data_IF_874879935251
#
_entry.id   IF_874879935251
#
_cell.length_a   1.000
_cell.length_b   1.000
_cell.length_c   1.000
_cell.angle_alpha   90.00
_cell.angle_beta   90.00
_cell.angle_gamma   90.00
#
_symmetry.space_group_name_H-M   'P 1'
#
loop_
_entity.id
_entity.type
_entity.pdbx_description
1 polymer ?
#
# COMPACT_ATOMS: atom_id res chain seq x y z
N UNK A 1 -24.61 3.94 -5.65
CA UNK A 1 -25.09 5.70 -5.34
C UNK A 1 -24.48 5.86 -4.24
N UNK A 2 -25.15 5.34 -3.31
CA UNK A 2 -25.17 6.25 -1.56
C UNK A 2 -23.88 6.39 -0.89
N UNK A 3 -22.80 5.93 -1.42
CA UNK A 3 -21.22 5.63 -1.33
C UNK A 3 -20.79 7.10 -0.86
N UNK A 4 -20.97 7.54 -2.04
CA UNK A 4 -20.18 8.63 -2.70
C UNK A 4 -20.58 9.77 -2.11
N UNK A 5 -22.00 10.46 -1.16
CA UNK A 5 -22.27 11.49 -0.20
C UNK A 5 -21.92 11.15 1.20
N UNK A 6 -22.24 10.11 1.34
CA UNK A 6 -21.25 9.97 3.15
C UNK A 6 -19.94 10.39 2.73
N UNK A 7 -19.12 10.18 2.09
CA UNK A 7 -17.54 10.26 2.37
C UNK A 7 -17.60 12.05 2.11
N UNK A 8 -18.75 12.89 0.92
CA UNK A 8 -18.18 14.12 0.95
C UNK A 8 -18.43 14.75 2.13
N UNK A 9 -19.56 14.25 3.04
CA UNK A 9 -19.91 14.88 4.30
C UNK A 9 -18.85 14.89 4.99
N UNK A 10 -17.84 14.03 5.33
CA UNK A 10 -17.22 13.79 6.33
C UNK A 10 -16.12 14.77 5.84
N UNK A 11 -15.53 14.98 4.76
CA UNK A 11 -14.75 16.22 3.67
C UNK A 11 -14.80 17.47 4.46
N UNK A 12 -16.32 17.92 4.59
CA UNK A 12 -16.33 19.44 4.92
C UNK A 12 -16.05 19.89 6.14
N UNK A 13 -16.16 18.59 6.99
CA UNK A 13 -16.20 19.30 8.87
C UNK A 13 -14.51 19.19 8.79
N UNK A 14 -13.82 18.91 7.73
CA UNK A 14 -12.24 19.31 8.01
C UNK A 14 -11.47 20.52 7.58
N UNK A 15 -12.68 21.41 7.31
CA UNK A 15 -12.15 22.70 7.16
C UNK A 15 -11.79 23.81 8.49
N UNK A 16 -12.73 22.89 9.36
CA UNK A 16 -12.50 23.46 11.06
C UNK A 16 -11.77 22.51 11.93
N UNK A 17 -11.20 23.35 12.94
CA UNK A 17 -10.27 22.27 13.73
C UNK A 17 -8.53 21.96 13.54
N UNK A 18 -7.68 23.31 13.56
CA UNK A 18 -6.79 22.83 13.50
C UNK A 18 -6.45 22.50 14.98
N UNK A 19 -6.12 21.51 15.53
CA UNK A 19 -5.54 21.01 16.37
C UNK A 19 -4.31 21.37 16.97
N UNK A 20 -3.61 22.45 17.35
CA UNK A 20 -1.70 23.05 17.43
C UNK A 20 -1.03 21.48 17.86
N UNK A 21 -0.08 21.75 16.51
CA UNK A 21 1.13 20.97 16.44
C UNK A 21 2.29 21.99 16.58
N UNK A 22 2.93 22.20 17.67
CA UNK A 22 4.16 23.16 17.55
C UNK A 22 5.17 22.16 17.10
N UNK A 23 5.49 22.73 15.42
CA UNK A 23 6.05 22.33 15.01
C UNK A 23 7.41 23.65 14.33
N UNK A 24 8.32 24.11 15.06
CA UNK A 24 9.57 25.15 14.79
C UNK A 24 9.93 24.86 13.13
N UNK A 25 9.53 24.96 12.14
CA UNK A 25 10.05 24.86 10.84
C UNK A 25 9.52 25.47 9.89
N UNK A 26 9.98 26.52 8.87
CA UNK A 26 9.29 27.64 8.01
C UNK A 26 8.41 26.80 7.58
N UNK A 27 7.43 27.94 7.31
CA UNK A 27 6.12 28.14 6.18
C UNK A 27 6.23 27.61 4.89
N UNK A 28 6.19 26.36 4.20
CA UNK A 28 6.06 25.94 3.00
C UNK A 28 5.02 26.36 2.72
N UNK A 29 4.98 27.81 1.68
CA UNK A 29 3.88 28.53 0.84
C UNK A 29 3.73 27.64 -0.30
N UNK A 30 3.08 26.69 -0.31
CA UNK A 30 2.46 26.27 -1.31
C UNK A 30 1.10 27.12 -2.03
N UNK A 31 1.11 27.18 -3.23
CA UNK A 31 0.13 27.60 -3.76
C UNK A 31 -0.99 26.84 -4.01
N UNK A 32 -2.05 27.18 -4.20
CA UNK A 32 -3.51 26.54 -3.44
C UNK A 32 -3.65 25.90 -5.07
N UNK A 33 -3.57 26.48 -6.35
CA UNK A 33 -3.68 26.57 -7.89
C UNK A 33 -2.61 25.41 -7.97
N UNK A 34 -1.08 25.71 -7.84
CA UNK A 34 -0.65 24.45 -7.70
C UNK A 34 -0.95 22.62 -7.11
N UNK A 35 -1.74 22.90 -6.32
CA UNK A 35 -1.78 21.95 -5.43
C UNK A 35 -3.15 21.49 -5.94
N UNK A 36 -4.27 22.00 -6.31
CA UNK A 36 -5.36 21.95 -7.40
C UNK A 36 -4.99 21.18 -8.61
N UNK A 37 -3.88 21.51 -9.61
CA UNK A 37 -3.44 20.90 -10.69
C UNK A 37 -3.27 19.49 -10.24
N UNK A 38 -1.79 19.62 -9.52
CA UNK A 38 -1.48 18.17 -9.07
C UNK A 38 -2.73 17.39 -8.68
N UNK A 39 -3.40 17.52 -7.89
CA UNK A 39 -4.75 16.93 -7.65
C UNK A 39 -5.80 16.27 -8.92
N UNK A 40 -5.72 17.14 -9.75
CA UNK A 40 -6.44 16.59 -10.81
C UNK A 40 -5.65 16.04 -11.82
N UNK A 41 -4.85 15.90 -12.16
CA UNK A 41 -3.38 15.35 -12.92
C UNK A 41 -3.78 13.84 -12.25
N UNK A 42 -3.25 13.78 -10.43
CA UNK A 42 -3.54 12.74 -10.07
C UNK A 42 -5.08 11.66 -10.41
N UNK A 43 -6.14 12.65 -10.43
CA UNK A 43 -7.34 11.90 -10.72
C UNK A 43 -7.51 11.40 -12.01
N UNK A 44 -6.81 12.31 -12.83
CA UNK A 44 -7.16 11.83 -14.58
C UNK A 44 -5.83 10.36 -14.68
N UNK A 45 -4.96 10.29 -13.91
CA UNK A 45 -4.03 9.11 -13.67
C UNK A 45 -4.63 7.91 -13.33
N UNK A 46 -5.50 8.28 -12.30
CA UNK A 46 -6.33 6.93 -11.50
C UNK A 46 -7.57 6.45 -12.46
N UNK A 47 -8.13 7.43 -13.26
CA UNK A 47 -9.18 6.69 -14.51
C UNK A 47 -8.41 6.46 -14.99
N UNK A 48 -7.39 6.44 -15.43
CA UNK A 48 -6.80 5.67 -16.81
C UNK A 48 -6.43 4.54 -16.54
N UNK A 49 -6.03 4.50 -15.20
CA UNK A 49 -5.90 3.63 -14.19
C UNK A 49 -7.37 2.13 -14.50
N UNK A 50 -8.00 2.57 -13.95
CA UNK A 50 -9.28 1.71 -13.61
C UNK A 50 -9.92 1.29 -14.72
N UNK A 51 -9.91 2.34 -15.76
CA UNK A 51 -9.95 2.04 -17.20
C UNK A 51 -9.06 1.04 -17.53
N UNK A 52 -8.01 0.96 -17.40
CA UNK A 52 -7.27 -0.43 -18.29
C UNK A 52 -6.99 -1.29 -17.59
N UNK A 53 -7.44 -1.41 -16.03
CA UNK A 53 -7.92 -2.79 -14.80
C UNK A 53 -8.61 -3.08 -14.52
N UNK A 54 -9.81 -2.61 -14.72
CA UNK A 54 -11.10 -2.86 -13.80
C UNK A 54 -11.89 -3.79 -14.07
N UNK A 55 -11.78 -4.50 -15.54
CA UNK A 55 -12.45 -5.40 -16.47
C UNK A 55 -11.80 -7.10 -15.83
N UNK A 56 -10.28 -6.92 -15.01
CA UNK A 56 -9.43 -7.64 -14.88
C UNK A 56 -9.65 -7.83 -12.76
N UNK A 57 -10.52 -6.76 -12.22
CA UNK A 57 -10.46 -6.43 -10.68
C UNK A 57 -12.44 -7.14 -10.64
N UNK A 58 -12.19 -7.80 -9.40
CA UNK A 58 -13.68 -9.02 -9.26
C UNK A 58 -13.48 -9.06 -7.62
N UNK A 59 -15.08 -9.41 -7.55
CA UNK A 59 -14.60 -9.39 -5.85
C UNK A 59 -14.65 -10.68 -5.21
N UNK A 60 -13.78 -11.63 -6.23
CA UNK A 60 -13.22 -12.92 -5.84
C UNK A 60 -11.51 -13.07 -5.41
N UNK A 61 -10.84 -11.92 -6.59
CA UNK A 61 -9.93 -11.68 -5.94
C UNK A 61 -9.38 -11.12 -4.66
N UNK A 62 -8.28 -12.18 -4.69
CA UNK A 62 -7.79 -11.63 -3.06
C UNK A 62 -6.79 -10.28 -3.09
N UNK A 63 -6.74 -9.73 -2.01
CA UNK A 63 -5.95 -8.34 -2.11
C UNK A 63 -4.09 -8.37 -2.65
N UNK A 64 -3.93 -9.43 -2.33
CA UNK A 64 -2.83 -9.68 -3.32
C UNK A 64 -2.34 -9.55 -4.87
N UNK A 65 -3.51 -10.10 -5.16
CA UNK A 65 -4.24 -10.03 -6.72
C UNK A 65 -4.42 -8.65 -7.23
N UNK A 66 -5.22 -8.28 -6.45
CA UNK A 66 -5.80 -6.95 -6.49
C UNK A 66 -4.44 -5.57 -6.57
N UNK A 67 -3.54 -6.13 -5.71
CA UNK A 67 -2.49 -4.91 -5.66
C UNK A 67 -1.54 -5.30 -6.70
N UNK A 68 -1.13 -6.73 -7.19
CA UNK A 68 -0.40 -7.20 -8.40
C UNK A 68 -1.12 -6.49 -9.75
N UNK A 69 -2.13 -6.54 -9.88
CA UNK A 69 -3.16 -5.78 -10.71
C UNK A 69 -2.96 -4.64 -11.22
N UNK A 70 -3.08 -3.76 -10.07
CA UNK A 70 -2.41 -2.30 -9.66
C UNK A 70 -0.80 -1.75 -10.24
N UNK A 71 -0.14 -2.67 -9.65
CA UNK A 71 0.76 -2.41 -10.06
C UNK A 71 1.12 -2.50 -11.70
N UNK A 72 0.88 -3.65 -12.25
CA UNK A 72 0.64 -3.86 -13.78
C UNK A 72 -0.16 -2.74 -14.50
N UNK A 73 -1.12 -2.27 -14.36
CA UNK A 73 -2.09 -0.77 -14.71
C UNK A 73 -1.11 0.27 -14.40
N UNK A 74 -0.87 0.76 -12.97
CA UNK A 74 0.43 2.06 -12.89
C UNK A 74 1.74 2.13 -13.54
N UNK A 75 2.36 0.51 -13.92
CA UNK A 75 3.21 0.77 -14.61
C UNK A 75 3.29 0.76 -16.36
N UNK A 76 2.28 0.06 -16.80
CA UNK A 76 1.49 0.20 -17.99
C UNK A 76 1.40 1.71 -18.44
N UNK A 77 0.94 2.86 -17.52
CA UNK A 77 0.66 4.02 -17.83
C UNK A 77 1.46 4.73 -17.73
N UNK A 78 2.89 4.27 -16.85
CA UNK A 78 3.93 5.05 -16.92
C UNK A 78 4.99 4.77 -18.44
N UNK A 79 4.65 3.71 -18.87
CA UNK A 79 5.67 3.24 -20.50
C UNK A 79 4.90 4.39 -21.40
N UNK A 80 3.97 4.68 -21.40
CA UNK A 80 3.06 5.63 -22.73
C UNK A 80 3.52 5.33 -23.80
N UNK A 81 3.13 3.95 -24.04
CA UNK A 81 3.18 3.27 -25.23
C UNK A 81 1.66 2.88 -25.35
N UNK A 82 1.17 2.37 -26.02
CA UNK A 82 -0.36 1.61 -26.88
C UNK A 82 -0.52 0.25 -26.17
N UNK A 83 -0.64 0.29 -24.89
CA UNK A 83 -0.59 -1.02 -24.23
C UNK A 83 -2.01 -1.60 -23.73
N UNK A 84 -2.01 -2.84 -24.00
CA UNK A 84 -3.57 -3.46 -23.33
C UNK A 84 -3.16 -4.19 -22.29
N UNK A 85 -3.84 -4.57 -21.70
CA UNK A 85 -3.95 -6.02 -20.95
C UNK A 85 -4.82 -7.13 -21.80
N UNK A 86 -4.23 -8.03 -22.29
CA UNK A 86 -5.69 -9.01 -22.71
C UNK A 86 -6.02 -10.00 -21.96
N UNK A 87 -4.85 -10.96 -21.24
CA UNK A 87 -5.88 -11.88 -20.29
C UNK A 87 -4.88 -11.60 -18.98
N UNK A 88 -5.39 -12.23 -17.46
CA UNK A 88 -4.53 -13.11 -16.93
C UNK A 88 -4.02 -14.41 -16.91
N UNK A 89 -2.76 -15.13 -16.82
CA UNK A 89 -2.69 -16.08 -17.10
C UNK A 89 -1.75 -16.64 -15.72
N UNK A 90 -1.62 -17.90 -15.35
CA UNK A 90 -0.77 -18.50 -14.31
C UNK A 90 1.12 -18.24 -14.80
N UNK A 91 1.16 -18.72 -15.68
CA UNK A 91 2.42 -18.37 -16.18
C UNK A 91 3.10 -18.41 -18.05
N UNK A 92 3.03 -16.80 -17.78
CA UNK A 92 3.21 -15.61 -16.66
C UNK A 92 1.98 -15.31 -16.58
N UNK A 93 2.53 -13.77 -14.90
CA UNK A 93 1.25 -13.75 -14.64
C UNK A 93 0.02 -12.84 -15.85
N UNK A 94 0.97 -12.24 -16.80
CA UNK A 94 -0.06 -11.52 -17.43
C UNK A 94 0.20 -12.09 -19.42
N UNK A 95 -0.64 -11.05 -20.12
CA UNK A 95 -0.56 -11.40 -21.43
C UNK A 95 -1.10 -10.13 -21.63
N UNK A 96 0.24 -9.51 -22.55
CA UNK A 96 -0.18 -7.57 -22.67
C UNK A 96 -0.08 -8.07 -24.60
N UNK A 97 -0.64 -6.88 -24.71
CA UNK A 97 -0.60 -6.18 -26.05
C UNK A 97 0.53 -4.90 -26.39
N UNK A 98 1.43 -5.11 -27.03
CA UNK A 98 2.41 -3.48 -26.94
C UNK A 98 2.41 -3.44 -28.70
N UNK A 99 2.00 -2.15 -29.16
CA UNK A 99 1.29 -2.08 -30.44
C UNK A 99 1.08 -3.37 -31.14
N UNK A 100 1.34 -3.75 -32.11
CA UNK A 100 1.00 -5.28 -32.75
C UNK A 100 1.95 -6.57 -31.97
N UNK A 101 2.34 -6.49 -31.09
CA UNK A 101 2.95 -7.28 -30.22
C UNK A 101 2.26 -8.13 -29.15
N UNK A 102 2.26 -9.20 -28.94
CA UNK A 102 2.10 -9.52 -27.79
C UNK A 102 2.76 -10.48 -26.81
N UNK A 103 2.68 -10.19 -25.79
CA UNK A 103 4.37 -10.17 -24.97
C UNK A 103 3.59 -10.81 -23.46
N UNK A 104 4.41 -11.74 -23.08
CA UNK A 104 4.36 -12.36 -22.10
C UNK A 104 4.72 -11.36 -20.69
N UNK A 105 3.84 -11.23 -19.55
CA UNK A 105 4.68 -9.76 -18.77
C UNK A 105 4.64 -10.68 -17.05
N UNK A 106 5.71 -11.10 -16.80
CA UNK A 106 5.78 -11.62 -15.10
C UNK A 106 5.90 -10.90 -14.33
N UNK A 107 5.14 -10.76 -12.97
CA UNK A 107 5.38 -10.05 -11.73
C UNK A 107 6.15 -10.52 -10.42
N UNK A 108 6.78 -9.14 -9.95
CA UNK A 108 7.70 -10.02 -9.06
C UNK A 108 7.19 -8.76 -7.96
N UNK A 109 7.05 -8.66 -7.00
CA UNK A 109 7.19 -8.00 -5.63
C UNK A 109 8.54 -8.22 -5.18
N UNK A 110 9.50 -7.40 -4.79
CA UNK A 110 10.75 -7.27 -4.04
C UNK A 110 10.74 -7.14 -2.51
N UNK A 111 10.91 -7.67 -1.65
CA UNK A 111 10.15 -7.92 -0.15
C UNK A 111 12.12 -7.76 0.67
N UNK A 112 11.79 -6.85 1.54
CA UNK A 112 13.21 -7.15 2.73
C UNK A 112 12.23 -8.48 3.27
N UNK A 113 13.56 -9.30 3.44
CA UNK A 113 13.24 -10.80 3.63
C UNK A 113 13.37 -11.05 5.41
N UNK A 114 13.92 -10.46 5.89
CA UNK A 114 14.35 -9.74 7.12
C UNK A 114 13.35 -9.65 8.11
N UNK A 115 12.63 -8.53 7.38
CA UNK A 115 11.77 -7.69 7.53
C UNK A 115 9.86 -7.90 7.55
N UNK A 116 9.97 -8.79 6.86
CA UNK A 116 8.52 -9.10 5.66
C UNK A 116 7.75 -10.04 6.93
N UNK A 117 8.14 -10.98 7.71
CA UNK A 117 7.54 -11.99 8.14
C UNK A 117 6.64 -11.09 9.84
N UNK A 118 7.95 -10.14 10.06
CA UNK A 118 7.33 -9.19 11.26
C UNK A 118 6.36 -8.44 10.86
N UNK A 119 6.58 -7.45 9.69
CA UNK A 119 5.64 -6.74 9.30
C UNK A 119 4.20 -7.36 9.09
N UNK A 120 4.18 -8.52 8.66
CA UNK A 120 3.52 -9.43 7.95
C UNK A 120 2.55 -9.90 9.53
N UNK A 121 3.12 -9.77 10.67
CA UNK A 121 2.76 -10.12 11.81
C UNK A 121 2.34 -8.75 12.82
N UNK A 122 2.44 -7.55 12.43
CA UNK A 122 1.97 -6.26 12.88
C UNK A 122 0.62 -6.47 12.17
N UNK A 123 0.67 -6.33 11.09
CA UNK A 123 -0.36 -5.95 10.17
C UNK A 123 -1.67 -6.92 10.81
N UNK A 124 -1.46 -8.64 11.21
CA UNK A 124 -2.47 -9.22 11.65
C UNK A 124 -3.00 -8.59 12.87
N UNK A 125 -2.02 -8.15 14.01
CA UNK A 125 -2.41 -8.23 15.08
C UNK A 125 -3.35 -6.48 14.62
N UNK A 126 -2.74 -5.30 13.92
CA UNK A 126 -3.79 -4.58 14.15
C UNK A 126 -5.15 -4.74 13.24
N UNK A 127 -5.21 -5.70 12.13
CA UNK A 127 -6.67 -6.44 12.04
C UNK A 127 -7.36 -6.94 13.44
N UNK A 128 -6.97 -7.45 14.13
CA UNK A 128 -7.16 -8.34 15.23
C UNK A 128 -7.87 -7.04 16.41
N UNK A 129 -6.98 -6.15 16.56
CA UNK A 129 -7.20 -5.04 16.90
C UNK A 129 -8.69 -4.50 16.47
N UNK A 130 -8.67 -4.34 15.08
CA UNK A 130 -9.72 -3.73 14.64
C UNK A 130 -11.00 -4.39 14.74
N UNK A 131 -10.89 -5.74 14.51
CA UNK A 131 -11.88 -6.24 14.80
C UNK A 131 -12.68 -6.47 16.61
N UNK A 132 -11.82 -7.00 17.04
CA UNK A 132 -12.12 -6.98 18.70
C UNK A 132 -12.56 -5.76 18.89
N UNK A 133 -12.40 -4.49 18.47
CA UNK A 133 -12.66 -2.77 19.08
C UNK A 133 -14.83 -2.82 18.17
N UNK A 134 -14.32 -3.34 17.11
CA UNK A 134 -15.52 -3.35 16.54
C UNK A 134 -16.70 -4.38 16.71
N UNK A 135 -16.11 -5.86 17.55
CA UNK A 135 -17.35 -6.54 18.27
C UNK A 135 -17.48 -6.16 19.44
N UNK A 136 -16.56 -5.15 19.86
CA UNK A 136 -16.63 -5.17 21.91
C UNK A 136 -17.21 -3.76 21.63
N UNK A 137 -17.71 -2.35 21.14
CA UNK A 137 -17.33 -1.17 21.51
C UNK A 137 -18.19 -0.21 20.98
N UNK A 138 -18.39 -1.09 19.66
CA UNK A 138 -18.85 0.00 18.56
C UNK A 138 -20.45 0.31 18.89
N UNK A 139 -21.24 -0.08 19.77
CA UNK A 139 -22.53 0.19 20.86
C UNK A 139 -22.13 1.53 21.70
N UNK A 140 -20.75 1.46 22.35
CA UNK A 140 -20.47 2.34 23.61
C UNK A 140 -19.51 3.54 23.02
N UNK A 141 -19.67 4.17 21.81
CA UNK A 141 -18.98 4.88 21.09
C UNK A 141 -19.86 6.51 21.28
N UNK A 142 -20.70 6.45 22.19
CA UNK A 142 -21.62 7.99 22.65
C UNK A 142 -20.70 8.83 22.56
N UNK A 143 -20.02 9.58 23.02
CA UNK A 143 -18.89 10.54 23.48
C UNK A 143 -18.71 10.89 22.03
N UNK A 144 -17.93 9.75 21.37
CA UNK A 144 -17.47 9.87 19.85
C UNK A 144 -18.84 10.17 18.68
N UNK A 145 -19.87 9.62 19.05
CA UNK A 145 -20.66 10.22 17.80
C UNK A 145 -21.48 11.41 18.71
N UNK A 146 -21.72 11.65 19.95
CA UNK A 146 -22.47 13.13 19.74
C UNK A 146 -21.51 13.76 19.69
N UNK A 147 -19.74 13.83 19.45
CA UNK A 147 -18.98 14.92 18.96
C UNK A 147 -18.84 14.92 17.22
N UNK A 148 -19.08 13.40 16.71
CA UNK A 148 -19.05 13.69 15.43
C UNK A 148 -20.38 12.84 14.72
N UNK A 149 -21.63 13.92 15.24
CA UNK A 149 -22.74 12.70 14.55
C UNK A 149 -22.61 13.14 13.10
N UNK A 150 -22.04 13.28 12.22
CA UNK A 150 -21.94 13.06 10.66
C UNK A 150 -21.23 12.10 10.04
N UNK A 151 -19.75 11.69 11.03
CA UNK A 151 -19.07 10.74 11.32
C UNK A 151 -18.81 9.87 12.06
N UNK A 152 -19.94 9.01 12.42
CA UNK A 152 -19.67 8.23 14.11
C UNK A 152 -19.19 7.34 14.29
N UNK A 153 -18.12 6.79 13.18
CA UNK A 153 -16.79 6.11 13.43
C UNK A 153 -15.40 6.78 12.93
N UNK A 154 -14.62 5.54 13.27
CA UNK A 154 -13.26 6.65 13.53
C UNK A 154 -11.74 6.05 12.23
N UNK A 155 -11.15 6.92 11.90
CA UNK A 155 -9.84 6.16 12.05
C UNK A 155 -8.94 6.19 13.00
N UNK A 156 -7.82 4.78 13.73
CA UNK A 156 -7.02 4.97 14.92
C UNK A 156 -5.88 4.79 13.80
N UNK A 157 -5.00 5.91 13.93
CA UNK A 157 -3.50 6.02 13.27
C UNK A 157 -2.50 5.42 14.67
N UNK A 158 -2.24 4.41 14.13
CA UNK A 158 -1.21 4.05 15.83
C UNK A 158 0.00 4.28 15.03
N UNK A 159 1.22 4.35 15.90
CA UNK A 159 2.33 4.24 15.83
C UNK A 159 3.19 3.69 17.54
N UNK A 160 4.14 2.45 16.93
CA UNK A 160 4.78 2.58 17.99
C UNK A 160 6.23 2.40 18.13
N UNK A 161 6.71 2.50 19.11
CA UNK A 161 7.93 3.14 19.55
C UNK A 161 8.69 2.17 18.48
N UNK A 162 9.16 1.03 18.32
CA UNK A 162 9.78 0.53 17.07
C UNK A 162 9.09 0.12 16.21
N UNK A 163 9.01 0.04 14.65
CA UNK A 163 8.52 -0.64 13.76
C UNK A 163 8.25 -1.60 13.91
N UNK A 164 9.28 -2.28 13.87
CA UNK A 164 9.54 -3.66 14.01
C UNK A 164 9.64 -4.17 15.45
N UNK A 165 8.60 -3.78 16.64
CA UNK A 165 7.85 -5.03 17.05
C UNK A 165 7.50 -5.91 17.12
N UNK A 166 8.27 -6.72 17.91
CA UNK A 166 7.96 -8.08 17.70
C UNK A 166 7.41 -9.03 19.31
N UNK A 167 6.47 -9.58 18.93
CA UNK A 167 5.75 -10.23 19.79
C UNK A 167 5.62 -12.07 19.43
N UNK A 168 5.51 -12.94 20.31
CA UNK A 168 5.12 -14.35 20.19
C UNK A 168 3.81 -14.54 19.56
N UNK A 169 3.19 -15.51 18.81
CA UNK A 169 2.10 -15.18 18.04
C UNK A 169 0.70 -15.71 19.62
N UNK A 170 1.02 -16.45 20.57
CA UNK A 170 0.33 -16.46 21.60
C UNK A 170 -0.31 -15.39 22.39
N UNK A 171 0.41 -14.25 22.49
CA UNK A 171 0.43 -12.82 22.81
C UNK A 171 -0.35 -11.71 22.17
N UNK A 172 -0.80 -12.04 20.66
CA UNK A 172 -1.59 -11.50 20.19
C UNK A 172 -3.26 -10.67 20.03
N UNK A 173 -3.45 -12.23 21.13
CA UNK A 173 -4.87 -11.70 21.46
C UNK A 173 -4.81 -10.59 22.89
N UNK A 174 -4.09 -11.06 23.56
CA UNK A 174 -3.71 -9.75 24.90
C UNK A 174 -3.01 -9.02 24.00
N UNK A 175 -2.28 -8.54 23.58
CA UNK A 175 -1.98 -7.24 22.67
C UNK A 175 -3.14 -6.52 21.72
N UNK A 176 -3.71 -7.49 21.09
CA UNK A 176 -4.80 -7.20 20.83
C UNK A 176 -5.98 -6.26 21.32
N UNK A 177 -6.41 -7.02 22.72
CA UNK A 177 -7.55 -6.19 23.78
C UNK A 177 -6.66 -5.25 24.32
N UNK A 178 -5.91 -5.19 24.97
CA UNK A 178 -4.91 -4.05 25.70
C UNK A 178 -4.85 -2.91 24.65
N UNK A 179 -4.72 -3.23 23.23
CA UNK A 179 -4.70 -1.47 22.16
C UNK A 179 -6.05 -1.00 22.22
N UNK A 180 -6.71 -2.25 21.58
CA UNK A 180 -8.11 -2.09 21.77
C UNK A 180 -9.15 -0.75 23.14
N UNK A 181 -8.44 -1.38 24.06
CA UNK A 181 -8.96 -1.03 25.36
C UNK A 181 -8.15 0.64 25.54
N UNK A 182 -7.02 0.51 25.26
CA UNK A 182 -6.13 2.01 25.54
C UNK A 182 -7.08 2.74 24.94
N UNK A 183 -7.22 2.57 23.14
CA UNK A 183 -8.05 3.41 22.76
C UNK A 183 -9.21 3.80 22.79
N UNK A 184 -10.08 2.93 23.37
CA UNK A 184 -11.79 2.95 24.29
C UNK A 184 -11.64 4.21 25.09
N UNK A 185 -10.50 4.17 26.26
CA UNK A 185 -10.66 4.34 27.10
C UNK A 185 -10.09 6.34 26.82
N UNK A 186 -9.24 6.51 25.62
CA UNK A 186 -8.96 7.38 25.34
C UNK A 186 -10.37 8.34 24.65
N UNK A 187 -11.24 7.47 24.09
CA UNK A 187 -12.46 8.37 23.71
C UNK A 187 -13.20 8.59 24.50
N UNK A 188 -13.25 7.98 25.47
CA UNK A 188 -14.18 8.02 26.47
C UNK A 188 -13.51 9.17 27.55
N UNK A 189 -12.10 9.41 27.79
CA UNK A 189 -11.53 10.76 28.64
C UNK A 189 -11.20 10.24 29.45
N UNK A 190 -11.09 8.11 29.48
CA UNK A 190 -10.76 8.20 30.99
C UNK A 190 -9.18 7.93 31.00
N UNK A 191 -9.04 8.00 32.58
CA UNK A 191 -7.69 7.81 32.77
C UNK A 191 -7.21 6.60 32.56
N UNK A 192 -6.10 6.35 31.91
CA UNK A 192 -5.72 4.52 31.44
C UNK A 192 -4.30 5.33 31.10
N UNK A 193 -3.47 4.16 31.16
CA UNK A 193 -2.16 3.94 31.06
C UNK A 193 -2.12 3.39 29.61
N UNK A 194 -0.72 4.33 29.27
CA UNK A 194 -0.45 4.00 27.29
C UNK A 194 0.67 2.67 27.37
N UNK A 195 0.29 1.76 26.63
CA UNK A 195 1.16 0.59 26.22
C UNK A 195 2.60 0.86 26.09
N UNK A 196 3.13 0.52 26.82
CA UNK A 196 4.99 0.74 26.65
C UNK A 196 5.24 0.40 25.12
N UNK A 197 4.64 -0.13 24.70
CA UNK A 197 5.43 -0.21 23.42
C UNK A 197 4.55 0.77 22.56
N UNK A 198 4.09 1.30 22.28
CA UNK A 198 3.12 2.79 21.85
C UNK A 198 4.09 4.00 22.00
N UNK A 199 3.95 4.10 20.91
CA UNK A 199 4.66 5.40 20.53
C UNK A 199 3.55 6.82 21.13
N UNK A 200 2.79 6.88 19.68
CA UNK A 200 1.32 7.61 19.54
C UNK A 200 0.40 7.13 19.23
N UNK A 201 -0.96 7.58 19.57
CA UNK A 201 -2.09 7.34 18.84
C UNK A 201 -3.09 8.58 18.36
N UNK A 202 -3.30 8.51 17.26
CA UNK A 202 -4.23 9.34 16.55
C UNK A 202 -5.75 9.52 16.33
N UNK A 203 -6.78 9.85 16.46
CA UNK A 203 -7.90 9.27 16.26
C UNK A 203 -8.57 10.53 15.46
N UNK A 204 -9.48 10.27 14.17
CA UNK A 204 -9.98 11.03 13.49
C UNK A 204 -11.52 10.57 13.31
N UNK A 205 -12.37 11.23 13.20
CA UNK A 205 -14.09 10.96 12.50
C UNK A 205 -13.73 10.23 11.13
N UNK A 206 -14.33 9.62 10.76
CA UNK A 206 -14.54 9.03 9.75
C UNK A 206 -15.76 8.15 9.55
N UNK A 207 -16.42 7.68 8.06
CA UNK A 207 -17.47 6.54 8.00
C UNK A 207 -17.20 5.26 8.16
N UNK A 208 -15.74 4.60 8.70
CA UNK A 208 -15.79 3.42 9.15
C UNK A 208 -14.54 3.33 10.19
N UNK A 209 -14.98 2.36 11.16
CA UNK A 209 -13.94 2.08 12.15
C UNK A 209 -12.78 1.41 11.58
N UNK A 210 -11.85 2.14 11.45
CA UNK A 210 -10.56 1.70 10.68
C UNK A 210 -9.58 1.90 11.56
N UNK A 211 -8.60 0.77 11.69
CA UNK A 211 -7.21 0.78 12.62
C UNK A 211 -6.16 0.71 11.39
N UNK A 212 -5.38 1.73 11.42
CA UNK A 212 -3.92 1.97 10.56
C UNK A 212 -2.94 2.25 11.86
N UNK A 213 -1.84 1.08 11.25
CA UNK A 213 -0.35 1.34 11.75
C UNK A 213 0.27 2.16 10.33
N UNK A 214 1.13 3.27 11.41
CA UNK A 214 1.97 4.08 11.19
C UNK A 214 3.52 3.74 11.09
N UNK A 215 3.85 3.42 9.91
CA UNK A 215 6.04 3.27 10.21
C UNK A 215 6.51 4.05 10.23
N UNK A 216 7.86 4.50 10.38
CA UNK A 216 9.07 5.24 9.72
C UNK A 216 9.11 5.10 8.77
N UNK A 217 9.08 5.39 7.63
CA UNK A 217 9.63 5.96 6.22
C UNK A 217 10.97 5.76 6.03
N UNK A 218 11.60 6.74 7.13
CA UNK A 218 13.20 7.21 6.78
C UNK A 218 14.02 5.67 7.43
N UNK A 219 13.38 4.90 7.25
CA UNK A 219 14.36 3.71 7.73
C UNK A 219 14.20 2.20 6.82
N UNK A 220 13.69 2.41 5.91
CA UNK A 220 13.74 1.60 4.58
C UNK A 220 14.88 1.21 4.13
N UNK A 221 15.85 -0.25 4.16
CA UNK A 221 17.11 -0.28 3.30
C UNK A 221 16.90 0.21 2.05
N UNK A 222 18.26 0.59 1.46
CA UNK A 222 18.29 0.27 -0.24
C UNK A 222 18.30 -0.87 -0.50
N UNK A 223 17.72 -0.67 -1.79
CA UNK A 223 17.96 -1.72 -2.91
C UNK A 223 19.45 -2.00 -3.26
N UNK A 224 20.14 -3.18 -3.25
CA UNK A 224 21.58 -3.48 -3.65
C UNK A 224 21.02 -4.53 -4.72
N UNK A 225 22.17 -4.11 -5.78
CA UNK A 225 21.79 -5.35 -6.99
C UNK A 225 22.40 -6.67 -6.85
N UNK A 226 22.94 -7.22 -5.81
CA UNK A 226 22.66 -8.35 -5.32
C UNK A 226 21.28 -9.10 -4.97
N UNK A 227 20.47 -8.18 -3.96
CA UNK A 227 19.02 -8.45 -3.82
C UNK A 227 18.17 -8.68 -5.52
N UNK A 228 18.66 -7.23 -5.75
CA UNK A 228 17.42 -7.13 -7.57
C UNK A 228 18.03 -8.64 -8.30
N UNK A 229 19.24 -8.79 -7.98
CA UNK A 229 19.66 -9.94 -9.02
C UNK A 229 19.01 -11.66 -8.65
N UNK A 230 19.13 -11.91 -7.22
CA UNK A 230 18.44 -12.80 -6.90
C UNK A 230 17.08 -13.22 -6.73
N UNK A 231 15.97 -11.67 -7.01
CA UNK A 231 14.82 -11.61 -7.55
C UNK A 231 14.57 -12.30 -8.89
N UNK A 232 15.66 -11.61 -9.61
CA UNK A 232 15.65 -11.95 -11.36
C UNK A 232 16.02 -13.26 -11.26
N UNK A 233 17.32 -13.54 -11.23
CA UNK A 233 17.76 -15.54 -11.30
C UNK A 233 15.88 -16.22 -10.71
N UNK A 234 15.94 -15.76 -9.91
CA UNK A 234 14.47 -17.10 -9.43
C UNK A 234 13.34 -16.73 -10.24
N UNK A 235 13.10 -15.77 -11.14
CA UNK A 235 12.21 -15.57 -12.28
C UNK A 235 13.13 -16.44 -13.89
N UNK A 236 14.33 -16.07 -14.00
CA UNK A 236 14.73 -16.38 -14.90
C UNK A 236 14.72 -18.31 -15.00
N UNK A 237 15.12 -18.67 -14.03
CA UNK A 237 14.75 -20.01 -14.17
C UNK A 237 13.18 -20.72 -15.01
N UNK A 238 12.32 -19.99 -14.67
CA UNK A 238 11.16 -19.98 -15.73
C UNK A 238 11.23 -19.58 -16.65
N UNK A 239 11.59 -18.68 -17.09
CA UNK A 239 11.61 -18.13 -18.90
C UNK A 239 11.09 -18.93 -19.66
N UNK A 240 12.13 -20.38 -19.77
CA UNK A 240 11.64 -21.16 -20.60
C UNK A 240 9.99 -22.00 -20.35
N UNK A 241 9.87 -22.26 -19.35
CA UNK A 241 8.13 -22.69 -18.79
C UNK A 241 7.24 -21.64 -19.47
N UNK A 242 7.59 -20.69 -19.09
CA UNK A 242 6.70 -19.12 -19.62
C UNK A 242 6.99 -18.43 -21.25
N UNK A 243 7.66 -18.99 -21.82
CA UNK A 243 7.64 -19.45 -23.24
C UNK A 243 7.16 -20.54 -23.78
N UNK A 244 7.23 -21.72 -23.26
CA UNK A 244 6.41 -22.58 -23.39
C UNK A 244 4.77 -23.17 -23.63
N UNK A 245 4.20 -22.18 -22.33
CA UNK A 245 3.04 -22.20 -22.04
C UNK A 245 2.08 -21.07 -22.78
N UNK A 246 2.62 -20.07 -22.66
CA UNK A 246 1.88 -19.34 -23.34
C UNK A 246 2.27 -18.91 -25.11
N UNK A 247 3.26 -20.02 -25.52
CA UNK A 247 3.55 -19.65 -26.77
C UNK A 247 3.95 -18.51 -27.27
N UNK A 248 4.59 -17.59 -26.91
CA UNK A 248 4.82 -16.36 -27.24
C UNK A 248 6.67 -16.23 -26.27
N UNK A 249 7.36 -15.63 -27.60
CA UNK A 249 8.56 -15.68 -27.76
C UNK A 249 9.10 -15.02 -26.72
N UNK A 250 8.66 -13.48 -26.80
CA UNK A 250 8.78 -12.34 -25.86
C UNK A 250 8.19 -12.20 -24.60
N UNK A 251 9.25 -11.86 -23.47
CA UNK A 251 9.01 -12.24 -22.28
C UNK A 251 9.57 -11.24 -21.67
N UNK A 252 8.60 -10.46 -20.73
CA UNK A 252 8.84 -9.43 -20.06
C UNK A 252 9.08 -9.11 -18.12
N UNK A 253 9.97 -9.05 -17.68
CA UNK A 253 9.97 -9.18 -15.91
C UNK A 253 9.79 -7.73 -15.82
N UNK A 254 8.53 -7.35 -14.81
CA UNK A 254 7.85 -6.20 -13.84
C UNK A 254 8.61 -6.74 -12.36
N UNK A 255 9.99 -6.24 -11.86
CA UNK A 255 9.62 -6.18 -10.45
C UNK A 255 9.40 -5.01 -10.09
N UNK A 256 8.70 -4.87 -8.91
CA UNK A 256 7.85 -4.24 -8.16
C UNK A 256 9.10 -3.25 -6.92
N UNK A 257 9.32 -2.30 -6.40
CA UNK A 257 10.16 -2.12 -5.52
C UNK A 257 9.41 -0.91 -4.59
N UNK A 258 9.75 -0.27 -3.61
CA UNK A 258 9.46 1.28 -3.38
C UNK A 258 7.87 1.15 -2.58
N UNK A 259 7.46 0.86 -1.22
CA UNK A 259 6.55 1.49 -0.37
C UNK A 259 6.97 1.66 0.96
N UNK A 260 5.90 2.37 1.78
CA UNK A 260 5.71 3.44 3.03
C UNK A 260 6.44 2.09 4.30
N UNK A 261 6.06 0.77 3.66
CA UNK A 261 6.75 -0.10 4.63
C UNK A 261 7.97 -0.75 4.83
N UNK A 262 8.64 -1.59 6.17
CA UNK A 262 9.93 -1.37 6.39
C UNK A 262 10.59 -3.07 5.70
N UNK A 263 8.90 -3.49 5.08
CA UNK A 263 9.67 -4.86 4.09
C UNK A 263 9.51 -4.34 2.55
N UNK A 264 9.68 -2.98 2.24
CA UNK A 264 10.24 -3.02 1.16
C UNK A 264 11.67 -1.96 1.21
N UNK A 265 12.24 -1.63 -0.13
CA UNK A 265 13.51 -1.09 -0.44
C UNK A 265 13.15 0.30 -1.11
N UNK A 266 14.38 1.17 -0.57
CA UNK A 266 14.15 3.03 -1.58
C UNK A 266 15.43 2.78 -2.41
N UNK A 267 14.91 2.49 -3.92
CA UNK A 267 15.37 2.95 -5.14
C UNK A 267 16.51 3.87 -5.54
N UNK A 268 17.15 4.02 -5.36
CA UNK A 268 18.28 4.92 -5.86
C UNK A 268 18.85 4.13 -7.00
N UNK A 269 19.34 5.23 -8.02
CA UNK A 269 19.63 4.79 -9.10
C UNK A 269 21.00 4.58 -9.34
N UNK A 270 21.20 3.09 -10.23
CA UNK A 270 22.02 2.57 -11.40
C UNK A 270 22.07 1.55 -11.81
N UNK A 271 20.71 0.27 -12.00
CA UNK A 271 21.26 -1.09 -12.16
C UNK A 271 20.76 -1.27 -13.98
N UNK A 272 21.92 -1.91 -14.27
CA UNK A 272 22.13 -2.40 -15.92
C UNK A 272 22.54 -3.99 -15.64
N UNK A 273 21.60 -4.38 -16.50
CA UNK A 273 21.52 -6.45 -16.46
C UNK A 273 22.04 -6.59 -17.82
N UNK A 274 23.01 -6.71 -18.05
CA UNK A 274 23.80 -7.64 -19.74
C UNK A 274 23.53 -8.54 -19.76
N UNK A 275 22.77 -9.73 -19.24
CA UNK A 275 22.50 -11.19 -19.46
C UNK A 275 21.06 -11.36 -18.69
N UNK A 276 20.17 -11.78 -19.58
CA UNK A 276 18.99 -12.35 -19.08
C UNK A 276 18.29 -12.76 -20.50
N UNK A 277 17.47 -14.19 -19.91
CA UNK A 277 16.74 -14.96 -21.02
C UNK A 277 14.96 -14.04 -21.16
N UNK A 278 14.50 -13.24 -20.45
CA UNK A 278 13.92 -11.74 -20.47
C UNK A 278 14.09 -10.88 -21.89
N UNK A 279 13.41 -10.52 -22.58
CA UNK A 279 13.60 -9.64 -23.58
C UNK A 279 13.61 -8.10 -23.28
N UNK A 280 12.99 -7.89 -21.94
CA UNK A 280 13.05 -6.65 -21.10
C UNK A 280 13.03 -6.95 -19.84
N UNK A 281 13.69 -5.85 -18.72
CA UNK A 281 13.54 -6.06 -17.34
C UNK A 281 13.38 -4.66 -16.96
N UNK A 282 12.27 -4.70 -15.85
CA UNK A 282 11.89 -3.01 -15.34
C UNK A 282 11.69 -3.35 -13.94
N UNK A 283 12.35 -2.11 -12.94
CA UNK A 283 11.73 -2.01 -11.83
C UNK A 283 11.15 -0.66 -11.97
N UNK A 284 9.71 -1.29 -11.47
CA UNK A 284 9.06 -0.08 -10.73
C UNK A 284 8.95 0.44 -9.29
N UNK A 285 9.43 1.95 -9.14
CA UNK A 285 9.42 2.60 -7.88
C UNK A 285 7.73 2.86 -7.55
N UNK A 286 7.30 1.57 -6.66
CA UNK A 286 5.64 2.32 -6.64
C UNK A 286 5.35 3.42 -5.63
N UNK A 287 6.68 3.80 -4.83
CA UNK A 287 6.11 5.08 -3.99
C UNK A 287 6.50 5.98 -4.99
N UNK A 288 7.16 6.65 -5.68
CA UNK A 288 7.85 7.87 -6.62
C UNK A 288 7.23 7.54 -7.61
N UNK A 289 6.14 6.59 -8.71
CA UNK A 289 5.79 6.42 -9.78
C UNK A 289 6.57 6.81 -10.89
N UNK A 290 7.80 6.02 -10.68
CA UNK A 290 8.66 5.63 -11.56
C UNK A 290 9.21 4.39 -11.96
N UNK A 291 9.57 4.08 -13.05
CA UNK A 291 10.23 2.62 -13.43
C UNK A 291 11.75 3.01 -13.99
N UNK A 292 12.67 2.05 -13.81
CA UNK A 292 13.54 1.75 -14.73
C UNK A 292 13.66 0.84 -15.35
N UNK A 293 14.82 1.13 -16.51
CA UNK A 293 14.58 -0.01 -17.66
C UNK A 293 15.97 -0.81 -17.03
N UNK A 294 16.31 -1.97 -16.51
CA UNK A 294 17.26 -2.44 -16.37
C UNK A 294 18.02 -3.27 -17.40
N UNK A 295 17.12 -3.87 -18.21
CA UNK A 295 17.37 -4.80 -19.73
C UNK A 295 16.49 -3.97 -20.91
#
# INVERSE_FOLDING_TARGET
MLRHHTQSRCKEQKKHYQIEINYNQGKLNFNPDDLKKIRDEHKLVSQKIHLMIDHLLSNKNSDKEKLEISHVGKFLILLNEEISIKSKSESPDFIIQVKDKIIGLEHETIRNTKTVGNVGSIKNLIQRVEKYYINTFTDSLTPFKEKYPNCPNMIVDIRFIDDLFSFKKQESSKLSMEIANYVHSLINGEETDKPHYINRVSIKPHTQVKYILRTNINKTEKLEFETLKFFIDKKESKVARYKRLSKLNEQWLLLVAGSLNRDSFEIENDFNLDTSGFERIYLLDDFNAKYYRIK
#
